data_IF_983535097030
#
_entry.id   IF_983535097030
#
_cell.length_a   1.000
_cell.length_b   1.000
_cell.length_c   1.000
_cell.angle_alpha   90.00
_cell.angle_beta   90.00
_cell.angle_gamma   90.00
#
_symmetry.space_group_name_H-M   'P 1'
#
loop_
_entity.id
_entity.type
_entity.pdbx_description
1 polymer ?
#
# COMPACT_ATOMS: atom_id res chain seq x y z
N UNK A 1 16.87 13.20 -32.40
CA UNK A 1 18.18 12.94 -31.53
C UNK A 1 17.85 12.20 -30.28
N UNK A 2 16.72 12.61 -29.37
CA UNK A 2 15.92 11.95 -28.39
C UNK A 2 15.49 10.43 -28.43
N UNK A 3 14.89 9.98 -29.20
CA UNK A 3 14.66 8.29 -29.69
C UNK A 3 15.19 7.70 -29.51
N UNK A 4 17.15 7.99 -30.39
CA UNK A 4 17.95 6.73 -29.98
C UNK A 4 19.05 6.51 -29.30
N UNK A 5 18.61 7.54 -28.13
CA UNK A 5 18.62 7.13 -26.98
C UNK A 5 18.34 6.19 -25.76
N UNK A 6 17.20 6.36 -25.81
CA UNK A 6 15.78 5.60 -25.39
C UNK A 6 16.00 3.69 -25.98
N UNK A 7 16.88 3.96 -26.56
CA UNK A 7 16.87 2.43 -27.37
C UNK A 7 18.00 1.89 -26.94
N UNK A 8 18.74 2.62 -27.00
CA UNK A 8 20.31 2.08 -26.04
C UNK A 8 20.61 2.09 -24.67
N UNK A 9 19.34 2.65 -23.94
CA UNK A 9 19.24 2.41 -22.62
C UNK A 9 18.71 1.02 -22.11
N UNK A 10 17.40 0.55 -23.04
CA UNK A 10 16.89 -0.74 -22.70
C UNK A 10 18.02 -1.84 -22.44
N UNK A 11 18.72 -2.32 -23.41
CA UNK A 11 19.56 -3.24 -22.61
C UNK A 11 20.48 -3.23 -21.73
N UNK A 12 20.97 -2.10 -21.36
CA UNK A 12 21.48 -1.80 -19.94
C UNK A 12 21.08 -1.97 -18.90
N UNK A 13 19.76 -1.36 -19.01
CA UNK A 13 18.97 -1.69 -17.84
C UNK A 13 18.01 -2.74 -17.39
N UNK A 14 17.85 -3.83 -18.51
CA UNK A 14 17.83 -5.10 -18.57
C UNK A 14 18.81 -5.99 -17.73
N UNK A 15 19.83 -5.86 -18.60
CA UNK A 15 21.27 -6.68 -17.83
C UNK A 15 21.56 -6.20 -16.33
N UNK A 16 20.98 -4.93 -15.98
CA UNK A 16 21.09 -4.40 -14.46
C UNK A 16 20.32 -5.43 -13.68
N UNK A 17 19.00 -5.64 -14.35
CA UNK A 17 17.97 -6.04 -13.53
C UNK A 17 18.48 -7.55 -13.21
N UNK A 18 18.96 -7.97 -14.63
CA UNK A 18 19.12 -9.78 -14.38
C UNK A 18 19.65 -9.84 -13.78
N UNK A 19 21.45 -9.12 -13.63
CA UNK A 19 22.73 -8.83 -12.28
C UNK A 19 21.50 -8.77 -10.38
N UNK A 20 20.76 -8.36 -11.03
CA UNK A 20 20.21 -7.69 -9.78
C UNK A 20 19.57 -8.48 -8.95
N UNK A 21 18.63 -9.45 -9.88
CA UNK A 21 17.79 -10.56 -9.10
C UNK A 21 18.34 -12.13 -9.22
N UNK A 22 19.31 -11.95 -10.15
CA UNK A 22 20.37 -13.01 -9.78
C UNK A 22 20.84 -13.10 -8.47
N UNK A 23 21.24 -11.82 -8.47
CA UNK A 23 22.04 -11.63 -7.19
C UNK A 23 21.47 -12.03 -6.04
N UNK A 24 20.27 -11.42 -5.81
CA UNK A 24 19.22 -11.59 -4.64
C UNK A 24 19.29 -12.70 -4.62
N UNK A 25 18.53 -13.46 -5.68
CA UNK A 25 18.00 -15.03 -5.16
C UNK A 25 18.86 -15.75 -5.03
N UNK A 26 20.25 -15.44 -5.24
CA UNK A 26 21.35 -16.10 -4.82
C UNK A 26 21.79 -15.94 -3.19
N UNK A 27 21.97 -15.07 -3.21
CA UNK A 27 21.86 -14.54 -1.79
C UNK A 27 21.24 -15.01 -1.01
N UNK A 28 20.05 -14.99 -0.77
CA UNK A 28 18.90 -15.40 -0.49
C UNK A 28 18.67 -17.29 -0.46
N UNK A 29 19.62 -17.83 -1.34
CA UNK A 29 19.15 -18.97 -1.61
C UNK A 29 17.80 -19.29 -1.82
N UNK A 30 16.91 -18.79 -2.78
CA UNK A 30 16.05 -18.81 -3.17
C UNK A 30 15.79 -19.44 -4.14
N UNK A 31 15.03 -20.58 -4.72
CA UNK A 31 14.02 -20.41 -6.30
C UNK A 31 13.06 -19.95 -5.86
N UNK A 32 12.42 -19.48 -7.81
CA UNK A 32 11.13 -18.62 -8.09
C UNK A 32 9.88 -19.60 -8.14
N UNK A 33 10.02 -20.77 -7.56
CA UNK A 33 9.08 -21.95 -6.78
C UNK A 33 9.01 -21.07 -5.95
N UNK A 34 9.85 -21.28 -4.61
CA UNK A 34 9.84 -20.79 -3.29
C UNK A 34 9.23 -19.23 -2.96
N UNK A 35 9.73 -18.59 -4.04
CA UNK A 35 9.05 -17.18 -3.87
C UNK A 35 7.53 -17.64 -4.50
N UNK A 36 7.09 -17.77 -5.05
CA UNK A 36 5.68 -18.30 -5.97
C UNK A 36 4.64 -19.26 -4.68
N UNK A 37 5.24 -19.72 -4.14
CA UNK A 37 4.61 -20.64 -2.88
C UNK A 37 4.77 -20.27 -1.29
N UNK A 38 5.27 -19.13 -1.42
CA UNK A 38 5.56 -18.46 -0.16
C UNK A 38 4.25 -18.07 0.80
N UNK A 39 3.19 -17.65 -0.09
CA UNK A 39 2.30 -16.99 0.40
C UNK A 39 1.29 -18.14 1.23
N UNK A 40 1.14 -19.17 -0.09
CA UNK A 40 -0.04 -20.30 0.29
C UNK A 40 0.84 -21.06 2.16
N UNK A 41 2.38 -21.30 1.73
CA UNK A 41 3.02 -21.63 3.12
C UNK A 41 2.80 -20.81 4.22
N UNK A 42 2.86 -19.35 4.15
CA UNK A 42 2.30 -18.71 5.49
C UNK A 42 1.45 -19.01 5.15
N UNK A 43 0.00 -18.92 5.00
CA UNK A 43 -1.78 -19.10 5.00
C UNK A 43 -1.11 -20.09 6.07
N UNK A 44 -0.66 -21.19 5.85
CA UNK A 44 -0.89 -22.93 5.99
C UNK A 44 -0.26 -23.27 7.72
N UNK A 45 0.91 -22.13 7.48
CA UNK A 45 1.47 -21.97 8.83
C UNK A 45 0.44 -20.97 9.60
N UNK A 46 0.00 -20.13 9.28
CA UNK A 46 -0.57 -19.26 10.28
C UNK A 46 -1.92 -19.85 10.59
N UNK A 47 -2.31 -20.90 10.06
CA UNK A 47 -3.69 -21.13 10.04
C UNK A 47 -3.32 -22.81 11.47
N UNK A 48 -2.31 -23.13 11.02
CA UNK A 48 -1.61 -23.98 12.47
C UNK A 48 -0.95 -23.60 13.51
N UNK A 49 -0.95 -22.42 13.17
CA UNK A 49 -0.18 -21.51 14.39
C UNK A 49 -0.59 -20.04 14.24
N UNK A 50 -1.63 -19.51 15.09
CA UNK A 50 -2.22 -18.42 14.90
C UNK A 50 -1.38 -17.29 15.40
N UNK A 51 0.19 -17.20 15.72
CA UNK A 51 1.21 -16.55 15.70
C UNK A 51 2.97 -16.63 15.43
N UNK A 52 2.35 -17.39 13.95
CA UNK A 52 3.46 -17.78 13.36
C UNK A 52 4.49 -16.80 12.62
N UNK A 53 5.81 -16.68 13.23
CA UNK A 53 6.51 -15.51 11.81
C UNK A 53 6.42 -15.54 10.33
N UNK A 54 6.18 -14.96 9.90
CA UNK A 54 6.27 -14.95 8.56
C UNK A 54 7.25 -15.58 7.53
N UNK A 55 7.00 -16.26 7.30
CA UNK A 55 7.54 -16.88 6.23
C UNK A 55 8.87 -16.39 5.36
N UNK A 56 10.21 -16.80 5.31
CA UNK A 56 11.80 -15.88 5.08
C UNK A 56 11.18 -15.03 3.66
N UNK A 57 10.57 -16.75 2.48
CA UNK A 57 9.98 -16.63 1.22
C UNK A 57 8.97 -15.60 0.71
N UNK A 58 8.29 -15.12 1.88
CA UNK A 58 7.01 -14.27 1.89
C UNK A 58 7.89 -12.60 1.95
N UNK A 59 8.72 -12.57 3.03
CA UNK A 59 9.72 -11.41 2.97
C UNK A 59 10.70 -11.21 1.95
N UNK A 60 10.84 -12.42 1.27
CA UNK A 60 11.40 -12.32 0.08
C UNK A 60 10.91 -11.20 -1.74
N UNK A 61 10.24 -11.81 -1.39
CA UNK A 61 9.00 -11.38 -2.15
C UNK A 61 8.44 -10.35 -2.50
N UNK A 62 8.17 -9.86 -0.76
CA UNK A 62 7.74 -8.25 -0.47
C UNK A 62 8.83 -7.33 -1.09
N UNK A 63 10.11 -8.06 -0.45
CA UNK A 63 11.44 -6.77 -0.58
C UNK A 63 11.52 -6.66 -1.97
N UNK A 64 11.57 -7.74 -2.74
CA UNK A 64 11.58 -7.97 -4.10
C UNK A 64 10.24 -6.46 -4.52
N UNK A 65 9.53 -6.92 -4.23
CA UNK A 65 8.34 -5.86 -4.48
C UNK A 65 8.46 -4.36 -4.11
N UNK A 66 9.26 -4.25 -3.39
CA UNK A 66 9.44 -2.75 -2.65
C UNK A 66 10.76 -2.59 -3.15
N UNK A 67 11.49 -3.11 -3.51
CA UNK A 67 12.79 -2.59 -4.31
C UNK A 67 12.27 -1.96 -5.68
N UNK A 68 11.66 -2.68 -6.59
CA UNK A 68 10.91 -2.48 -7.33
C UNK A 68 9.89 -0.73 -7.07
N UNK A 69 9.02 -0.73 -6.43
CA UNK A 69 8.33 0.44 -5.81
C UNK A 69 9.06 1.45 -5.48
N UNK A 70 10.10 1.01 -4.99
CA UNK A 70 11.16 2.38 -4.31
C UNK A 70 11.65 2.91 -5.52
N UNK A 71 12.76 2.46 -6.41
CA UNK A 71 13.39 2.93 -7.70
C UNK A 71 12.73 3.20 -8.21
N UNK A 72 11.48 2.51 -8.77
CA UNK A 72 10.49 2.54 -10.11
C UNK A 72 10.79 1.91 -11.01
N UNK A 73 11.86 0.81 -11.01
CA UNK A 73 12.37 -0.04 -11.41
C UNK A 73 11.18 -1.06 -12.59
N UNK A 74 11.22 -0.50 -13.50
CA UNK A 74 10.07 -1.34 -14.32
C UNK A 74 10.56 -2.82 -14.93
N UNK A 75 12.19 -2.36 -15.32
CA UNK A 75 12.89 -3.39 -16.09
C UNK A 75 13.11 -4.75 -15.14
N UNK A 76 13.20 -3.99 -13.46
CA UNK A 76 13.26 -5.27 -12.92
C UNK A 76 11.93 -6.23 -12.56
N UNK A 77 11.11 -5.41 -12.23
CA UNK A 77 9.83 -6.14 -12.66
C UNK A 77 9.63 -6.87 -13.95
N UNK A 78 9.66 -6.04 -15.10
CA UNK A 78 9.66 -7.26 -16.22
C UNK A 78 10.31 -8.47 -16.14
N UNK A 79 11.73 -8.43 -15.72
CA UNK A 79 12.66 -9.86 -15.31
C UNK A 79 12.36 -10.71 -14.57
N UNK A 80 11.74 -9.79 -13.33
CA UNK A 80 11.08 -11.05 -11.94
C UNK A 80 10.25 -11.45 -12.77
N UNK A 81 8.73 -11.17 -13.62
CA UNK A 81 8.30 -12.11 -14.09
C UNK A 81 8.74 -12.98 -15.64
N UNK A 82 9.57 -12.35 -16.13
CA UNK A 82 10.35 -13.29 -17.42
C UNK A 82 10.87 -14.38 -16.73
N UNK A 83 11.10 -14.52 -15.65
CA UNK A 83 11.58 -15.45 -15.13
C UNK A 83 10.92 -16.37 -14.17
N UNK A 84 9.51 -15.65 -14.20
CA UNK A 84 8.47 -16.79 -13.85
C UNK A 84 7.99 -15.96 -12.20
N UNK A 85 7.98 -15.38 -11.46
CA UNK A 85 8.01 -14.74 -10.77
C UNK A 85 6.86 -13.71 -10.67
N UNK A 86 5.63 -14.59 -9.62
CA UNK A 86 4.36 -14.32 -9.51
C UNK A 86 3.81 -13.16 -8.26
N UNK A 87 4.44 -12.17 -8.62
CA UNK A 87 3.81 -11.41 -7.24
C UNK A 87 1.95 -11.09 -7.15
N UNK A 88 1.48 -11.64 -8.32
CA UNK A 88 0.13 -11.72 -7.86
C UNK A 88 -0.64 -13.13 -6.59
N UNK A 89 0.59 -13.56 -6.34
CA UNK A 89 0.34 -14.41 -5.40
C UNK A 89 0.27 -13.56 -3.70
N UNK A 90 0.92 -13.00 -3.62
CA UNK A 90 0.32 -11.73 -2.44
C UNK A 90 -0.02 -10.43 -3.26
N UNK A 91 -1.15 -10.22 -2.30
CA UNK A 91 -2.00 -8.52 -2.89
C UNK A 91 -0.74 -7.54 -2.05
N UNK A 92 -0.05 -8.02 -1.25
CA UNK A 92 0.58 -6.26 -1.16
C UNK A 92 1.78 -5.99 -1.91
N UNK A 93 2.52 -7.22 -2.56
CA UNK A 93 3.40 -7.00 -3.39
C UNK A 93 3.03 -6.68 -5.03
N UNK A 94 1.86 -7.63 -4.92
CA UNK A 94 1.16 -6.99 -6.31
C UNK A 94 0.88 -5.42 -6.62
N UNK A 95 0.15 -5.19 -5.27
CA UNK A 95 0.05 -3.41 -5.51
C UNK A 95 1.33 -2.83 -5.89
N UNK A 96 2.50 -2.81 -4.82
CA UNK A 96 3.07 -2.06 -4.77
C UNK A 96 4.00 -2.19 -7.03
N UNK A 97 3.48 -3.38 -7.19
CA UNK A 97 4.45 -3.81 -8.26
C UNK A 97 3.62 -2.78 -9.64
N UNK A 98 1.93 -2.79 -8.82
CA UNK A 98 0.84 -2.20 -10.25
C UNK A 98 1.55 -0.35 -10.09
N UNK A 99 1.63 -0.15 -9.03
CA UNK A 99 1.59 1.10 -8.43
C UNK A 99 3.46 2.15 -9.06
N UNK A 100 3.99 0.92 -9.07
CA UNK A 100 6.01 1.24 -9.62
C UNK A 100 5.35 2.16 -10.74
N UNK A 101 5.07 2.09 -11.39
CA UNK A 101 5.35 2.63 -12.73
C UNK A 101 4.81 4.51 -12.61
N UNK A 102 3.90 4.48 -11.71
CA UNK A 102 3.31 5.47 -11.60
C UNK A 102 4.50 6.81 -11.06
N UNK A 103 3.86 8.28 -11.31
CA UNK A 103 4.47 8.97 -10.00
C UNK A 103 3.91 9.03 -8.40
N UNK A 104 5.04 9.57 -7.97
CA UNK A 104 4.39 10.13 -6.79
C UNK A 104 3.20 10.66 -6.33
N UNK A 105 2.47 11.52 -7.48
CA UNK A 105 1.02 11.92 -6.85
C UNK A 105 0.15 11.23 -7.19
N UNK A 106 0.35 10.41 -8.65
CA UNK A 106 -0.60 9.49 -9.26
C UNK A 106 -0.98 8.06 -8.44
N UNK A 107 0.11 8.11 -7.86
CA UNK A 107 0.40 6.70 -6.42
C UNK A 107 -0.84 7.55 -5.69
N UNK A 108 -0.34 8.18 -5.08
CA UNK A 108 -1.08 9.01 -4.01
C UNK A 108 -2.67 9.07 -4.54
N UNK A 109 -3.07 9.71 -5.58
CA UNK A 109 -4.49 9.61 -6.32
C UNK A 109 -5.12 8.06 -6.55
N UNK A 110 -4.53 7.30 -6.51
CA UNK A 110 -4.95 5.23 -7.06
C UNK A 110 -5.15 5.15 -6.23
N UNK A 111 -3.90 5.27 -4.64
CA UNK A 111 -4.56 4.83 -2.82
C UNK A 111 -5.40 5.26 -2.17
N UNK A 112 -5.91 6.54 -2.81
CA UNK A 112 -6.89 7.42 -1.85
C UNK A 112 -8.17 6.89 -2.81
N UNK A 113 -8.19 7.34 -4.27
CA UNK A 113 -9.63 6.33 -4.88
C UNK A 113 -9.76 5.62 -4.72
N UNK A 114 -8.58 4.53 -4.62
CA UNK A 114 -9.48 2.68 -3.95
C UNK A 114 -9.79 2.72 -2.72
N UNK A 115 -9.20 3.46 -1.92
CA UNK A 115 -9.62 3.47 -0.67
C UNK A 115 -10.76 4.12 -0.36
N UNK A 116 -10.98 5.25 -1.53
CA UNK A 116 -12.44 5.77 -1.15
C UNK A 116 -14.04 4.87 -1.79
N UNK A 117 -13.28 3.72 -2.20
CA UNK A 117 -13.89 2.62 -2.68
C UNK A 117 -14.59 1.01 -2.07
N UNK A 118 -13.68 1.13 -1.17
CA UNK A 118 -13.69 -0.28 -0.29
C UNK A 118 -15.23 -0.41 0.28
N UNK A 119 -15.36 -1.85 0.60
CA UNK A 119 -16.62 -1.99 1.51
C UNK A 119 -16.62 -2.64 2.13
N UNK A 120 -15.21 -3.23 2.52
CA UNK A 120 -14.81 -4.26 3.78
C UNK A 120 -13.25 -3.84 4.11
N UNK A 121 -12.83 -3.87 4.86
CA UNK A 121 -11.69 -3.54 5.59
C UNK A 121 -11.14 -4.90 5.60
N UNK A 122 -10.40 -5.39 4.73
CA UNK A 122 -9.52 -6.69 4.96
C UNK A 122 -7.88 -6.56 5.27
N UNK A 123 -7.10 -7.14 5.27
CA UNK A 123 -5.61 -7.23 5.16
C UNK A 123 -5.13 -6.16 3.89
N UNK A 124 -5.84 -6.57 2.76
CA UNK A 124 -5.49 -6.30 1.39
C UNK A 124 -5.50 -4.08 1.60
N UNK A 125 -6.47 -4.17 2.24
CA UNK A 125 -7.00 -2.70 2.58
C UNK A 125 -6.17 -2.16 3.84
N UNK A 126 -5.84 -2.92 4.44
CA UNK A 126 -4.81 -2.32 5.87
C UNK A 126 -3.35 -2.44 4.46
N UNK A 127 -2.85 -2.93 4.04
CA UNK A 127 -1.73 -2.90 3.11
C UNK A 127 -1.91 -1.56 2.43
N UNK A 128 -3.03 -1.46 1.65
CA UNK A 128 -3.09 -0.22 1.33
C UNK A 128 -3.21 1.32 2.07
N UNK A 129 -3.68 1.12 3.29
CA UNK A 129 -3.30 2.05 3.92
C UNK A 129 -2.24 2.78 4.66
N UNK A 130 -1.67 1.40 4.87
CA UNK A 130 -0.15 1.32 5.40
C UNK A 130 0.83 1.90 3.96
N UNK A 131 0.44 2.00 2.93
CA UNK A 131 1.34 2.50 1.79
C UNK A 131 0.77 3.87 1.92
N UNK A 132 -0.08 4.35 1.34
CA UNK A 132 -0.91 5.80 1.93
C UNK A 132 -0.38 6.59 3.13
N UNK A 133 0.05 5.93 4.44
CA UNK A 133 0.10 6.77 5.60
C UNK A 133 2.16 6.60 5.14
N UNK A 134 2.76 5.91 4.72
CA UNK A 134 4.00 5.56 4.66
C UNK A 134 4.63 6.80 3.13
N UNK A 135 3.17 7.76 2.43
CA UNK A 135 3.64 8.96 1.98
C UNK A 135 3.06 10.11 2.67
N UNK A 136 3.12 10.02 4.10
CA UNK A 136 3.00 11.19 5.17
C UNK A 136 2.01 12.13 5.15
N UNK A 137 2.22 13.46 5.06
CA UNK A 137 1.01 14.50 5.04
C UNK A 137 0.55 14.60 3.90
N UNK A 138 0.71 14.58 2.62
CA UNK A 138 0.25 14.71 1.23
C UNK A 138 -0.85 13.50 1.30
N UNK A 139 -0.30 11.93 1.76
CA UNK A 139 -1.51 11.11 1.99
C UNK A 139 -2.59 11.35 2.96
N UNK A 140 -2.25 12.27 3.73
CA UNK A 140 -3.53 13.24 4.84
C UNK A 140 -4.41 14.03 4.62
N UNK A 141 -3.62 14.93 3.76
CA UNK A 141 -4.37 16.54 2.88
C UNK A 141 -5.09 15.35 2.00
N UNK A 142 -4.68 14.39 1.18
CA UNK A 142 -5.60 13.75 -0.02
C UNK A 142 -6.81 13.12 0.38
N UNK A 143 -6.50 12.66 1.80
CA UNK A 143 -7.88 11.62 2.35
C UNK A 143 -9.10 12.76 2.76
N UNK A 144 -8.21 13.80 3.52
CA UNK A 144 -9.23 15.04 3.90
C UNK A 144 -10.09 15.29 2.87
N UNK A 145 -9.35 16.09 1.85
CA UNK A 145 -10.09 16.09 0.49
C UNK A 145 -11.45 15.14 0.30
N UNK A 146 -10.50 13.66 -0.09
CA UNK A 146 -11.71 12.62 -0.44
C UNK A 146 -12.87 12.65 0.38
N UNK A 147 -12.35 12.67 1.69
CA UNK A 147 -13.59 12.66 3.00
C UNK A 147 -15.01 14.19 2.56
N UNK A 148 -14.18 15.14 1.97
CA UNK A 148 -15.15 16.16 1.90
C UNK A 148 -16.04 15.74 0.58
N UNK A 149 -15.11 15.36 -0.10
CA UNK A 149 -15.80 14.73 -1.54
C UNK A 149 -16.85 13.94 -1.32
N UNK A 150 -16.43 12.59 -0.75
CA UNK A 150 -17.98 11.51 -0.46
C UNK A 150 -18.83 12.39 0.95
N UNK A 151 -18.91 12.74 1.32
CA UNK A 151 -19.71 13.69 2.14
C UNK A 151 -20.78 14.09 1.26
N UNK A 152 -20.31 15.06 0.25
CA UNK A 152 -21.09 15.78 -1.00
C UNK A 152 -21.69 14.60 -1.79
N UNK A 153 -20.78 12.93 -1.86
CA UNK A 153 -21.90 12.30 -2.53
C UNK A 153 -21.94 11.07 -1.48
N UNK A 154 -22.50 11.28 -0.43
CA UNK A 154 -23.03 10.51 0.18
C UNK A 154 -23.58 9.39 -0.20
N UNK A 155 -24.95 8.91 -0.96
CA UNK A 155 -25.56 8.25 -1.68
C UNK A 155 -24.50 7.25 -2.26
N UNK A 156 -23.84 7.26 -2.28
CA UNK A 156 -22.82 6.30 -3.54
C UNK A 156 -21.72 6.03 -2.40
N UNK A 157 -21.68 6.33 -1.34
CA UNK A 157 -20.27 6.06 -0.32
C UNK A 157 -20.59 5.33 1.14
N UNK A 158 -19.80 3.94 1.33
CA UNK A 158 -19.44 3.04 2.21
C UNK A 158 -18.89 3.60 3.62
N UNK A 159 -19.59 3.33 4.90
CA UNK A 159 -18.89 3.51 5.80
C UNK A 159 -17.20 2.91 6.38
N UNK A 160 -16.96 1.80 5.81
CA UNK A 160 -15.77 1.23 5.44
C UNK A 160 -14.74 2.10 4.85
N UNK A 161 -15.10 2.77 3.56
CA UNK A 161 -14.76 3.71 3.23
C UNK A 161 -14.12 5.02 3.82
N UNK A 162 -15.08 5.66 4.74
CA UNK A 162 -15.02 6.51 5.30
C UNK A 162 -13.87 6.25 6.45
N UNK A 163 -13.95 4.99 6.88
CA UNK A 163 -13.14 4.33 8.10
C UNK A 163 -12.11 4.18 7.77
N UNK A 164 -11.64 3.67 5.93
CA UNK A 164 -9.98 3.26 5.66
C UNK A 164 -9.57 4.96 5.62
N UNK A 165 -10.28 6.07 5.05
CA UNK A 165 -9.62 7.48 4.89
C UNK A 165 -9.31 7.91 6.40
N UNK A 166 -10.23 7.89 7.11
CA UNK A 166 -10.38 8.28 8.63
C UNK A 166 -8.56 7.48 9.12
N UNK A 167 -8.61 6.22 9.11
CA UNK A 167 -7.27 5.34 9.43
C UNK A 167 -5.83 5.97 8.72
N UNK A 168 -5.67 6.40 7.54
CA UNK A 168 -4.81 7.22 6.85
C UNK A 168 -4.48 8.32 7.27
N UNK A 169 -5.26 9.54 7.45
CA UNK A 169 -4.90 10.47 8.58
C UNK A 169 -5.01 10.37 9.91
N UNK A 170 -5.25 9.87 10.46
CA UNK A 170 -5.00 9.22 11.75
C UNK A 170 -3.65 8.75 11.76
N UNK A 171 -3.43 7.97 11.37
CA UNK A 171 -1.85 7.29 11.58
C UNK A 171 -1.04 8.31 10.81
N UNK A 172 -1.48 8.93 9.79
CA UNK A 172 -0.18 10.28 9.85
C UNK A 172 -0.02 11.54 10.81
N UNK A 173 -0.97 11.43 11.45
CA UNK A 173 -0.97 12.04 12.73
C UNK A 173 -0.85 13.63 12.45
N UNK A 174 -1.63 14.29 11.00
CA UNK A 174 -1.46 15.68 10.67
C UNK A 174 -2.45 16.26 11.73
N UNK A 175 -2.29 16.99 12.49
CA UNK A 175 -3.01 17.76 12.95
C UNK A 175 -3.98 18.68 12.19
N UNK A 176 -2.98 19.45 10.91
CA UNK A 176 -4.30 20.42 10.33
C UNK A 176 -5.04 19.84 9.39
N UNK A 177 -5.24 18.53 10.11
CA UNK A 177 -6.32 17.32 9.26
C UNK A 177 -7.53 17.69 10.57
N UNK A 178 -7.43 17.98 11.56
CA UNK A 178 -8.56 18.13 13.02
C UNK A 178 -9.42 18.51 12.67
N UNK A 179 -9.48 19.95 12.15
CA UNK A 179 -10.92 20.20 11.68
C UNK A 179 -11.81 19.80 10.74
N UNK A 180 -11.29 19.24 9.89
CA UNK A 180 -11.75 18.50 8.76
C UNK A 180 -12.80 16.95 9.56
N UNK A 181 -11.56 16.41 10.41
CA UNK A 181 -12.08 15.21 11.34
C UNK A 181 -12.93 15.55 12.51
N UNK A 182 -12.42 16.56 13.26
CA UNK A 182 -13.84 17.44 13.83
C UNK A 182 -15.38 17.35 13.47
N UNK A 183 -15.51 18.04 12.00
CA UNK A 183 -16.44 18.21 11.25
C UNK A 183 -17.69 17.01 11.20
N UNK A 184 -17.19 15.84 11.28
CA UNK A 184 -17.52 14.41 11.04
C UNK A 184 -18.17 14.01 12.39
N UNK A 185 -17.65 14.39 13.38
CA UNK A 185 -18.47 14.48 14.59
C UNK A 185 -20.05 14.49 14.56
N UNK A 186 -20.13 15.40 13.98
CA UNK A 186 -21.70 15.69 13.79
C UNK A 186 -22.38 15.28 12.46
N UNK A 187 -21.51 14.16 11.77
CA UNK A 187 -22.31 13.26 10.81
C UNK A 187 -23.54 12.73 11.28
N UNK A 188 -24.60 12.31 10.37
CA UNK A 188 -26.17 11.73 10.82
C UNK A 188 -25.47 10.42 10.91
N UNK A 189 -24.85 9.26 9.94
CA UNK A 189 -24.13 8.09 10.07
C UNK A 189 -23.46 8.05 11.73
N UNK A 190 -24.22 7.21 12.29
CA UNK A 190 -23.04 6.79 13.71
C UNK A 190 -21.95 6.09 13.67
N UNK A 191 -22.11 5.55 12.16
CA UNK A 191 -20.07 4.74 12.25
C UNK A 191 -19.45 5.88 11.61
N UNK A 192 -20.14 6.99 10.75
CA UNK A 192 -18.93 7.54 10.22
C UNK A 192 -18.29 8.85 11.81
N UNK A 193 -19.55 8.96 12.58
CA UNK A 193 -19.32 9.74 13.73
C UNK A 193 -17.98 8.72 14.83
N UNK A 194 -18.49 7.82 15.03
CA UNK A 194 -17.55 6.53 15.75
C UNK A 194 -15.70 6.42 15.00
N UNK A 195 -15.78 6.77 13.78
CA UNK A 195 -14.35 6.77 13.06
C UNK A 195 -13.71 7.80 13.10
N UNK A 196 -14.96 8.96 13.08
CA UNK A 196 -13.77 10.38 13.31
C UNK A 196 -13.70 10.65 14.84
N UNK A 197 -14.53 10.09 15.51
CA UNK A 197 -13.91 10.50 16.97
C UNK A 197 -12.75 9.69 17.49
N UNK A 198 -12.82 8.35 16.90
CA UNK A 198 -11.20 7.32 17.17
C UNK A 198 -10.43 8.32 17.00
N UNK A 199 -10.22 8.64 15.68
CA UNK A 199 -8.77 9.41 15.27
C UNK A 199 -8.78 11.20 15.55
N UNK A 200 -9.77 10.90 16.21
CA UNK A 200 -10.13 12.94 15.85
C UNK A 200 -9.24 13.20 17.40
N UNK A 201 -9.46 12.86 18.62
CA UNK A 201 -8.50 12.67 19.46
C UNK A 201 -7.21 12.73 19.89
N UNK A 202 -7.14 12.06 18.84
CA UNK A 202 -5.06 11.53 18.39
C UNK A 202 -4.61 13.19 17.86
N UNK A 203 -5.84 13.47 16.57
CA UNK A 203 -5.06 14.54 15.59
C UNK A 203 -4.84 15.70 16.51
N UNK A 204 -5.80 16.31 17.47
CA UNK A 204 -5.76 17.36 18.63
C UNK A 204 -3.94 17.11 19.09
N UNK A 205 -3.70 16.15 19.62
CA UNK A 205 -2.63 16.02 20.33
C UNK A 205 -1.42 16.02 19.47
N UNK A 206 -2.00 15.87 18.18
CA UNK A 206 -0.54 15.32 17.06
C UNK A 206 0.10 13.93 17.09
N UNK A 207 -0.30 13.17 18.30
CA UNK A 207 -0.11 12.06 18.14
C UNK A 207 -0.06 10.81 17.06
N UNK A 208 0.80 10.31 15.99
CA UNK A 208 0.51 9.35 15.40
C UNK A 208 -0.54 7.94 15.62
N UNK A 209 -1.39 7.51 15.82
CA UNK A 209 -2.00 6.21 16.01
C UNK A 209 -1.27 5.38 15.01
N UNK A 210 -0.50 4.78 15.52
CA UNK A 210 0.48 3.75 14.50
C UNK A 210 -0.72 2.47 15.32
N UNK A 211 -0.78 2.61 16.42
CA UNK A 211 -1.42 1.05 17.24
C UNK A 211 -3.57 0.54 15.83
N UNK A 212 -3.44 1.46 15.05
CA UNK A 212 -4.41 1.06 14.96
C UNK A 212 -4.24 0.51 13.13
N UNK A 213 -3.39 0.34 12.66
CA UNK A 213 -3.05 -0.18 11.36
C UNK A 213 -2.53 -1.63 10.97
N UNK A 214 -2.68 -2.04 12.87
CA UNK A 214 -2.00 -3.68 12.95
C UNK A 214 -3.47 -3.93 13.46
N UNK A 215 -3.36 -5.38 12.56
CA UNK A 215 -3.74 -6.67 12.86
C UNK A 215 -4.85 -7.03 13.74
#
# INVERSE_FOLDING_TARGET
MVADRAVRNVPEANRRADVRLTRYLGELKLTVNQLNAAHERNQQLRWSRKHAPTVRDLYALRELADMVYQSRDIALAKRARQIGVRFETDAPSLLKIRLAPRSYRERLDVLIEELSRVKVINDDVYHMIQLAVNQGVPASRAAARKLKQMQAERGQRTHPAFAALFKVIGAVGDKEQAPVVAHFLKDRDGWVIYYADQVCGDLLHGRPNYYRITY
#
